data_IF_337810393852
#
_entry.id   IF_337810393852
#
_cell.length_a   1.000
_cell.length_b   1.000
_cell.length_c   1.000
_cell.angle_alpha   90.00
_cell.angle_beta   90.00
_cell.angle_gamma   90.00
#
_symmetry.space_group_name_H-M   'P 1'
#
loop_
_entity.id
_entity.type
_entity.pdbx_description
1 polymer ?
#
# COMPACT_ATOMS: atom_id res chain seq x y z
N UNK A 1 2.52 15.51 0.79
CA UNK A 1 3.33 14.60 0.67
C UNK A 1 3.80 13.08 1.08
N UNK A 2 4.58 12.46 1.27
CA UNK A 2 4.50 10.60 2.10
C UNK A 2 4.98 11.28 3.43
N UNK A 3 4.00 10.83 4.34
CA UNK A 3 4.18 10.93 5.19
C UNK A 3 5.21 9.93 6.13
N UNK A 4 5.73 8.79 6.18
CA UNK A 4 6.58 7.65 6.45
C UNK A 4 6.44 6.81 5.53
N UNK A 5 7.41 6.11 5.10
CA UNK A 5 8.96 6.45 4.91
C UNK A 5 9.01 7.37 3.50
N UNK A 6 9.78 8.80 4.11
CA UNK A 6 10.09 9.43 3.12
C UNK A 6 10.82 9.43 1.48
N UNK A 7 9.93 8.44 1.23
CA UNK A 7 10.59 7.90 -0.32
C UNK A 7 9.79 7.44 -1.44
N UNK A 8 9.75 7.05 -2.43
CA UNK A 8 9.06 6.43 -3.15
C UNK A 8 9.26 4.83 -2.70
N UNK A 9 7.88 4.08 -2.87
CA UNK A 9 7.54 2.13 -2.78
C UNK A 9 8.08 2.15 -3.54
N UNK A 10 9.18 0.88 -3.18
CA UNK A 10 9.27 -0.22 -4.12
C UNK A 10 8.33 -1.24 -4.43
N UNK A 11 9.00 -1.47 -5.50
CA UNK A 11 8.24 -3.23 -6.32
C UNK A 11 7.74 -4.17 -5.65
N UNK A 12 8.96 -4.26 -4.72
CA UNK A 12 8.95 -5.88 -3.87
C UNK A 12 7.75 -5.29 -2.40
N UNK A 13 7.78 -4.22 -1.99
CA UNK A 13 6.61 -3.59 -1.23
C UNK A 13 5.23 -3.69 -1.16
N UNK A 14 4.93 -3.83 -2.70
CA UNK A 14 3.90 -3.81 -3.50
C UNK A 14 3.54 -5.49 -3.52
N UNK A 15 4.62 -5.81 -3.87
CA UNK A 15 4.25 -7.79 -3.91
C UNK A 15 3.93 -8.34 -3.29
N UNK A 16 4.79 -7.61 -1.66
CA UNK A 16 4.39 -8.54 -0.39
C UNK A 16 3.24 -8.41 -0.14
N UNK A 17 2.80 -6.89 -0.26
CA UNK A 17 1.15 -6.70 -0.01
C UNK A 17 0.48 -7.79 -0.68
N UNK A 18 0.31 -7.97 -2.14
CA UNK A 18 -0.48 -8.56 -2.91
C UNK A 18 -0.23 -10.10 -2.27
N UNK A 19 1.11 -10.39 -1.97
CA UNK A 19 1.05 -11.73 -1.36
C UNK A 19 -0.04 -12.35 -0.55
N UNK A 20 0.14 -11.48 0.57
CA UNK A 20 -0.86 -11.38 2.05
C UNK A 20 -2.35 -11.25 1.68
N UNK A 21 -3.09 -10.59 0.38
CA UNK A 21 -4.13 -10.73 0.03
C UNK A 21 -4.65 -11.96 -1.03
N UNK A 22 -3.49 -12.53 -0.94
CA UNK A 22 -4.07 -14.22 -2.12
C UNK A 22 -3.95 -15.37 -1.29
N UNK A 23 -2.68 -14.99 0.14
CA UNK A 23 -2.70 -15.85 1.11
C UNK A 23 -3.45 -15.97 2.05
N UNK A 24 -3.96 -14.81 2.38
CA UNK A 24 -4.91 -14.90 3.77
C UNK A 24 -6.57 -14.74 3.66
N UNK A 25 -6.93 -16.70 3.97
CA UNK A 25 -8.39 -16.58 3.80
C UNK A 25 -9.43 -15.73 3.97
N UNK A 26 -9.36 -15.12 5.06
CA UNK A 26 -9.83 -14.28 5.74
C UNK A 26 -10.26 -12.51 4.79
N UNK A 27 -8.91 -12.58 3.95
CA UNK A 27 -8.92 -11.37 2.81
C UNK A 27 -10.24 -11.30 2.16
N UNK A 28 -11.30 -10.27 2.02
CA UNK A 28 -12.13 -10.00 1.30
C UNK A 28 -12.39 -9.03 0.96
N UNK A 29 -12.93 -8.24 -0.24
CA UNK A 29 -14.12 -7.19 -0.80
C UNK A 29 -13.62 -5.83 0.08
N UNK A 30 -11.67 -5.93 -0.12
CA UNK A 30 -11.12 -4.89 0.96
C UNK A 30 -10.59 -3.83 -0.03
N UNK A 31 -10.48 -2.86 0.23
CA UNK A 31 -9.82 -2.19 -0.22
C UNK A 31 -8.18 -1.34 0.64
N UNK A 32 -6.96 -1.72 0.15
CA UNK A 32 -5.67 -1.43 0.68
C UNK A 32 -5.14 -0.15 0.18
N UNK A 33 -4.84 0.51 1.18
CA UNK A 33 -3.52 1.44 0.54
C UNK A 33 -2.37 1.33 1.14
N UNK A 34 -1.13 1.15 -0.18
CA UNK A 34 -0.01 1.03 0.54
C UNK A 34 0.63 2.52 -0.38
N UNK A 35 0.69 3.66 0.33
CA UNK A 35 1.25 4.95 0.32
C UNK A 35 1.76 5.55 1.32
N UNK A 36 2.34 5.28 2.27
CA UNK A 36 2.57 5.78 2.60
C UNK A 36 2.37 7.16 3.74
N UNK A 37 0.81 7.05 4.48
CA UNK A 37 -0.12 7.73 4.12
C UNK A 37 -0.20 9.31 3.55
N UNK A 38 0.49 9.01 2.65
CA UNK A 38 0.29 9.96 1.72
C UNK A 38 -1.49 10.40 1.34
N UNK A 39 -1.54 11.94 1.30
CA UNK A 39 -3.17 12.43 1.01
C UNK A 39 -2.58 13.48 -0.57
N UNK A 40 -2.73 13.62 -1.72
CA UNK A 40 -2.65 13.95 -2.75
C UNK A 40 -3.56 15.54 -2.80
N UNK A 41 -2.46 16.39 -2.38
CA UNK A 41 -2.97 18.05 -2.71
C UNK A 41 -3.60 18.47 -4.32
N UNK A 42 -4.49 19.44 -4.21
CA UNK A 42 -5.38 20.18 -5.29
C UNK A 42 -3.88 20.38 -6.00
N UNK A 43 -3.37 20.60 -7.26
CA UNK A 43 -2.66 21.36 -7.92
C UNK A 43 -2.99 22.76 -8.53
#
# INVERSE_FOLDING_TARGET
SVLFPKRLGVPDELASMVVECITNSYMNAETIRVDGGIRMPPK
#
